data_IF_013190403392
#
_entry.id   IF_013190403392
#
_cell.length_a   1.000
_cell.length_b   1.000
_cell.length_c   1.000
_cell.angle_alpha   90.00
_cell.angle_beta   90.00
_cell.angle_gamma   90.00
#
_symmetry.space_group_name_H-M   'P 1'
#
loop_
_entity.id
_entity.type
_entity.pdbx_description
1 polymer ?
#
# COMPACT_ATOMS: atom_id res chain seq x y z
N UNK A 1 26.11 12.98 13.35
CA UNK A 1 24.70 14.24 13.59
C UNK A 1 23.59 13.91 12.31
N UNK A 2 23.44 12.82 12.29
CA UNK A 2 21.95 11.99 11.25
C UNK A 2 20.67 13.24 11.06
N UNK A 3 20.70 14.41 10.02
CA UNK A 3 20.02 14.69 9.98
C UNK A 3 18.39 14.27 9.88
N UNK A 4 17.57 14.05 10.67
CA UNK A 4 16.46 13.98 10.86
C UNK A 4 15.81 14.48 9.27
N UNK A 5 15.84 14.27 8.20
CA UNK A 5 14.82 14.29 6.98
C UNK A 5 13.26 14.32 7.32
N UNK A 6 12.73 15.07 8.12
CA UNK A 6 11.53 15.38 8.41
C UNK A 6 10.57 14.47 7.45
N UNK A 7 9.71 13.15 7.56
CA UNK A 7 9.12 12.99 6.28
C UNK A 7 7.69 13.69 6.08
N UNK A 8 8.10 13.94 4.40
CA UNK A 8 6.88 14.85 3.68
C UNK A 8 5.88 14.32 3.70
N UNK A 9 6.02 12.77 3.50
CA UNK A 9 5.01 11.85 2.96
C UNK A 9 4.17 11.96 4.19
N UNK A 10 4.61 11.61 5.52
CA UNK A 10 4.10 11.21 6.51
C UNK A 10 3.78 12.51 7.04
N UNK A 11 3.77 13.91 7.42
CA UNK A 11 3.33 15.02 7.76
C UNK A 11 2.18 15.38 6.70
N UNK A 12 2.45 14.77 5.54
CA UNK A 12 1.33 15.36 4.41
C UNK A 12 -0.25 13.86 4.86
N UNK A 13 0.06 13.39 4.90
CA UNK A 13 -0.73 12.24 5.50
C UNK A 13 -1.14 12.63 6.66
N UNK A 14 -0.48 12.76 8.22
CA UNK A 14 -1.34 13.34 9.08
C UNK A 14 -2.18 14.83 8.98
N UNK A 15 -2.00 15.29 8.10
CA UNK A 15 -2.41 16.80 7.75
C UNK A 15 -4.36 16.21 6.99
N UNK A 16 -4.13 14.96 6.25
CA UNK A 16 -5.55 15.65 6.19
C UNK A 16 -5.97 13.43 5.66
N UNK A 17 -5.59 12.79 6.67
CA UNK A 17 -5.81 11.11 7.19
C UNK A 17 -5.91 11.04 8.49
N UNK A 18 -6.44 9.94 9.36
CA UNK A 18 -6.14 9.84 10.82
C UNK A 18 -5.51 8.76 10.57
N UNK A 19 -3.75 8.81 11.59
CA UNK A 19 -3.68 7.68 11.41
C UNK A 19 -4.15 6.73 12.75
N UNK A 20 -4.17 5.39 12.24
CA UNK A 20 -5.08 4.52 13.35
C UNK A 20 -3.84 3.99 14.15
N UNK A 21 -4.33 3.57 15.41
CA UNK A 21 -3.21 2.86 16.28
C UNK A 21 -4.14 2.41 16.81
N UNK A 22 -3.24 0.77 17.55
CA UNK A 22 -3.83 0.03 18.38
C UNK A 22 -5.17 0.55 19.99
N UNK A 23 -4.95 2.03 19.85
CA UNK A 23 -5.83 2.37 20.71
C UNK A 23 -7.04 2.61 20.24
N UNK A 24 -7.29 3.17 19.50
CA UNK A 24 -8.31 3.40 18.36
C UNK A 24 -9.17 2.58 17.79
N UNK A 25 -7.90 2.03 16.96
CA UNK A 25 -8.38 0.96 16.00
C UNK A 25 -8.07 -0.27 16.05
N UNK A 26 -8.37 -1.38 17.05
CA UNK A 26 -7.55 -2.12 17.99
C UNK A 26 -7.80 -3.76 16.54
N UNK A 27 -8.40 -4.06 15.93
CA UNK A 27 -8.83 -5.07 15.04
C UNK A 27 -8.53 -4.71 13.30
N UNK A 28 -8.07 -3.67 13.14
CA UNK A 28 -7.27 -2.60 11.66
C UNK A 28 -6.07 -3.11 11.53
N UNK A 29 -5.75 -2.46 13.26
CA UNK A 29 -4.42 -2.63 13.48
C UNK A 29 -4.16 -4.36 13.75
N UNK A 30 -4.39 -5.40 14.15
CA UNK A 30 -4.10 -7.04 14.37
C UNK A 30 -4.30 -7.18 12.82
N UNK A 31 -5.06 -6.84 11.92
CA UNK A 31 -4.85 -7.32 10.28
C UNK A 31 -3.50 -6.63 9.63
N UNK A 32 -3.44 -5.41 10.12
CA UNK A 32 -1.67 -5.17 9.49
C UNK A 32 -0.77 -5.97 10.06
N UNK A 33 -0.75 -6.73 11.35
CA UNK A 33 0.01 -7.09 12.04
C UNK A 33 0.42 -9.02 11.34
N UNK A 34 -1.01 -9.16 11.31
CA UNK A 34 -1.65 -10.40 10.52
C UNK A 34 -1.09 -10.32 8.98
N UNK A 35 -1.26 -9.67 8.51
CA UNK A 35 -0.58 -9.71 7.00
C UNK A 35 1.47 -9.42 7.04
N UNK A 36 1.64 -8.59 7.63
CA UNK A 36 3.11 -8.26 8.36
C UNK A 36 3.76 -9.75 8.51
N UNK A 37 2.94 -10.44 9.48
CA UNK A 37 3.57 -11.72 9.74
C UNK A 37 3.32 -12.56 8.65
N UNK A 38 2.38 -12.98 7.98
CA UNK A 38 2.10 -14.05 6.96
C UNK A 38 3.13 -13.29 5.38
N UNK A 39 3.59 -12.65 5.59
CA UNK A 39 4.05 -11.72 4.33
C UNK A 39 5.84 -11.43 4.62
N UNK A 40 6.46 -11.63 5.76
CA UNK A 40 7.78 -11.33 6.32
C UNK A 40 7.89 -9.81 6.41
N UNK A 41 7.29 -9.26 6.64
CA UNK A 41 7.32 -7.87 6.47
C UNK A 41 8.10 -6.47 7.64
N UNK A 42 9.43 -6.68 7.57
CA UNK A 42 10.30 -6.25 8.55
C UNK A 42 10.38 -4.66 8.91
N UNK A 43 9.56 -3.64 8.13
CA UNK A 43 9.35 -2.65 8.12
C UNK A 43 8.16 -2.18 8.57
N UNK A 44 8.64 -1.09 9.33
CA UNK A 44 7.36 -0.30 10.59
C UNK A 44 6.35 -0.12 9.30
N UNK A 45 5.16 -0.47 9.75
CA UNK A 45 3.64 -0.07 8.74
C UNK A 45 2.75 0.76 9.79
N UNK A 46 2.59 1.93 9.10
CA UNK A 46 1.73 2.73 10.00
C UNK A 46 0.04 2.71 8.90
N UNK A 47 -0.77 2.45 9.19
CA UNK A 47 -2.52 2.73 8.42
C UNK A 47 -3.05 3.70 8.64
N UNK A 48 -3.17 4.52 7.88
CA UNK A 48 -4.15 5.66 7.58
C UNK A 48 -5.71 5.76 7.02
N UNK A 49 -6.52 6.07 7.74
CA UNK A 49 -8.00 6.61 7.09
C UNK A 49 -8.21 7.86 6.54
N UNK A 50 -8.27 7.98 5.50
CA UNK A 50 -8.78 9.15 4.61
C UNK A 50 -10.44 9.44 4.75
N UNK A 51 -11.21 10.80 4.53
CA UNK A 51 -12.78 10.48 4.32
C UNK A 51 -12.80 10.68 1.96
N UNK A 52 -13.24 9.64 2.10
CA UNK A 52 -13.43 9.45 0.80
C UNK A 52 -14.93 8.31 0.54
N UNK A 53 -15.97 8.58 -0.46
CA UNK A 53 -16.97 7.79 -1.01
C UNK A 53 -16.58 6.87 -1.85
N UNK A 54 -15.56 7.11 -2.44
CA UNK A 54 -14.98 5.83 -3.21
C UNK A 54 -14.17 5.22 -2.72
N UNK A 55 -14.53 3.78 -2.90
CA UNK A 55 -13.77 2.32 -2.01
C UNK A 55 -12.46 2.29 -2.85
N UNK A 56 -11.18 2.63 -2.07
CA UNK A 56 -10.09 2.52 -2.47
C UNK A 56 -8.70 2.71 -1.29
N UNK A 57 -7.94 1.84 -1.58
CA UNK A 57 -6.37 1.49 -0.77
C UNK A 57 -5.27 2.06 -2.17
N UNK A 58 -4.07 2.09 -0.82
CA UNK A 58 -3.03 1.94 -1.24
C UNK A 58 -1.77 2.66 -0.44
N UNK A 59 -0.31 1.83 -0.99
CA UNK A 59 0.76 1.70 -0.51
C UNK A 59 1.82 3.10 -0.85
N UNK A 60 2.65 3.48 -0.07
CA UNK A 60 3.55 4.18 -0.33
C UNK A 60 4.92 3.94 -0.49
N UNK A 61 6.18 4.29 -1.12
CA UNK A 61 7.32 4.30 -1.28
C UNK A 61 7.75 4.36 0.35
N UNK A 62 8.56 3.31 1.38
CA UNK A 62 9.55 3.45 2.34
C UNK A 62 10.04 4.76 2.80
N UNK A 63 9.54 5.86 3.05
CA UNK A 63 9.95 6.81 3.83
C UNK A 63 10.71 6.59 5.47
N UNK A 64 11.79 7.39 5.77
CA UNK A 64 12.11 6.96 7.18
C UNK A 64 12.34 5.71 7.91
N UNK A 65 12.38 4.51 7.28
CA UNK A 65 11.67 2.89 7.53
C UNK A 65 10.09 3.18 7.39
N UNK A 66 9.64 3.30 7.22
CA UNK A 66 8.44 3.45 7.19
C UNK A 66 7.20 3.54 6.10
N UNK A 67 6.80 2.40 5.61
CA UNK A 67 5.33 2.28 5.30
C UNK A 67 4.35 2.75 5.41
N UNK A 68 3.52 3.68 4.90
CA UNK A 68 1.97 4.37 4.36
C UNK A 68 0.98 3.44 3.99
N UNK A 69 -0.08 2.94 4.53
CA UNK A 69 -1.07 2.15 3.92
C UNK A 69 -2.17 3.45 4.41
N UNK A 70 -2.36 4.04 3.04
CA UNK A 70 -4.22 4.58 3.02
C UNK A 70 -5.12 3.52 2.78
N UNK A 71 -6.45 3.56 3.21
CA UNK A 71 -7.76 3.22 2.91
C UNK A 71 -8.67 4.60 3.15
N UNK A 72 -9.66 4.15 1.86
CA UNK A 72 -11.03 5.21 2.03
C UNK A 72 -11.61 4.51 3.03
N UNK A 73 -12.48 5.65 3.54
CA UNK A 73 -13.53 5.14 5.10
C UNK A 73 -14.45 4.32 4.28
N UNK A 74 -14.85 4.59 3.48
CA UNK A 74 -15.95 3.41 2.69
C UNK A 74 -15.49 2.12 2.59
N UNK A 75 -13.77 1.90 2.05
CA UNK A 75 -13.79 1.00 1.89
C UNK A 75 -13.79 0.40 3.14
N UNK A 76 -12.93 0.95 4.71
CA UNK A 76 -13.03 0.55 5.83
C UNK A 76 -14.24 0.32 6.26
N UNK A 77 -15.16 0.93 5.90
CA UNK A 77 -16.50 0.47 6.39
C UNK A 77 -17.38 -0.70 6.08
N UNK A 78 -17.01 -1.03 5.08
CA UNK A 78 -18.09 -1.76 3.76
C UNK A 78 -17.22 -2.79 3.93
N UNK A 79 -15.91 -3.27 3.75
CA UNK A 79 -15.46 -4.57 4.04
C UNK A 79 -15.31 -5.14 5.55
N UNK A 80 -15.89 -6.58 5.43
CA UNK A 80 -15.07 -7.48 6.63
C UNK A 80 -13.68 -8.08 6.62
N UNK A 81 -13.29 -8.66 7.82
CA UNK A 81 -12.02 -8.85 8.36
C UNK A 81 -10.94 -9.65 7.26
N UNK A 82 -11.68 -10.82 6.44
CA UNK A 82 -10.70 -11.19 5.34
C UNK A 82 -10.62 -10.75 4.41
N UNK A 83 -11.50 -9.37 3.93
CA UNK A 83 -11.67 -8.79 2.67
C UNK A 83 -10.41 -7.93 3.11
N UNK A 84 -10.32 -7.42 4.08
CA UNK A 84 -9.60 -5.95 4.46
C UNK A 84 -7.92 -6.96 4.44
N UNK A 85 -7.77 -7.84 4.92
CA UNK A 85 -6.85 -8.72 4.87
C UNK A 85 -5.83 -8.94 4.07
N UNK A 86 -7.46 -9.30 2.71
CA UNK A 86 -6.98 -9.26 1.36
C UNK A 86 -6.34 -7.85 0.72
N UNK A 87 -7.16 -6.93 1.17
CA UNK A 87 -6.29 -5.72 0.66
C UNK A 87 -4.89 -5.05 1.19
N UNK A 88 -5.14 -5.23 2.43
CA UNK A 88 -3.71 -4.83 3.11
C UNK A 88 -2.41 -5.48 2.54
N UNK A 89 -2.60 -7.15 2.40
CA UNK A 89 -2.18 -8.51 2.01
C UNK A 89 -1.90 -7.40 0.49
N UNK A 90 -2.47 -7.28 -0.18
CA UNK A 90 -2.39 -6.68 -1.72
C UNK A 90 -1.74 -5.23 -1.45
N UNK A 91 -1.65 -4.60 -0.96
CA UNK A 91 -0.83 -3.31 -0.64
C UNK A 91 0.88 -3.47 -0.63
N UNK A 92 0.63 -4.70 0.96
CA UNK A 92 1.90 -4.48 1.28
C UNK A 92 2.94 -6.02 -0.09
N UNK A 93 1.92 -6.39 -0.54
CA UNK A 93 2.59 -7.04 -1.64
C UNK A 93 3.39 -6.02 -2.73
N UNK A 94 2.83 -4.53 -2.87
CA UNK A 94 3.21 -3.66 -3.78
C UNK A 94 4.61 -3.07 -3.33
N UNK A 95 4.83 -3.33 -1.62
CA UNK A 95 5.92 -2.74 -1.28
C UNK A 95 6.56 -4.10 -1.09
N UNK A 96 6.74 -5.35 -0.84
CA UNK A 96 7.69 -6.08 -0.72
C UNK A 96 7.95 -6.67 -2.38
N UNK A 97 7.14 -6.66 -3.09
CA UNK A 97 8.21 -6.62 -4.66
C UNK A 97 8.61 -5.03 -5.16
N UNK A 98 8.28 -4.39 -4.08
CA UNK A 98 8.90 -3.05 -4.96
C UNK A 98 8.53 -2.12 -6.19
N UNK A 99 7.30 -2.99 -6.40
CA UNK A 99 6.49 -2.01 -7.54
C UNK A 99 6.43 -0.66 -7.66
N UNK A 100 6.91 -0.14 -6.87
CA UNK A 100 6.78 1.50 -7.13
C UNK A 100 8.33 2.10 -7.20
N UNK A 101 8.43 1.26 -7.31
CA UNK A 101 10.87 1.45 -7.82
C UNK A 101 10.71 2.25 -9.19
N UNK A 102 9.44 1.57 -9.84
CA UNK A 102 9.99 2.43 -11.00
C UNK A 102 7.99 3.35 -11.24
N UNK A 103 8.52 4.67 -11.60
CA UNK A 103 7.15 5.62 -11.82
C UNK A 103 6.33 4.85 -12.90
N UNK A 104 5.72 4.09 -13.21
CA UNK A 104 5.08 3.96 -14.31
C UNK A 104 3.77 4.81 -14.83
N UNK A 105 2.96 5.40 -13.61
CA UNK A 105 2.05 6.17 -13.65
C UNK A 105 2.79 7.54 -14.63
N UNK A 106 3.71 8.21 -13.94
CA UNK A 106 4.13 9.63 -14.74
C UNK A 106 4.70 8.65 -16.27
N UNK A 107 5.53 7.52 -16.09
CA UNK A 107 6.18 7.74 -17.59
C UNK A 107 4.60 7.24 -18.42
N UNK A 108 3.65 6.14 -17.91
CA UNK A 108 2.46 6.01 -18.79
C UNK A 108 1.43 7.59 -19.36
N UNK A 109 1.92 8.05 -18.47
CA UNK A 109 0.92 9.49 -18.51
C UNK A 109 1.75 10.39 -19.70
N UNK A 110 2.96 10.31 -19.78
CA UNK A 110 4.16 10.41 -20.83
C UNK A 110 4.18 10.26 -21.71
N UNK A 111 3.66 9.08 -22.14
CA UNK A 111 4.29 8.04 -23.42
C UNK A 111 4.41 8.35 -24.61
N UNK A 112 3.80 10.00 -24.91
CA UNK A 112 4.12 10.19 -26.71
C UNK A 112 5.38 10.01 -27.00
N UNK A 113 6.34 10.13 -26.18
CA UNK A 113 8.26 10.37 -26.58
C UNK A 113 8.49 8.83 -26.58
N UNK A 114 8.02 8.41 -25.92
CA UNK A 114 8.65 6.44 -25.76
C UNK A 114 8.07 5.41 -26.71
N UNK A 115 9.55 4.73 -27.52
CA UNK A 115 9.13 3.94 -28.25
C UNK A 115 7.65 2.78 -28.06
N UNK A 116 6.85 2.61 -28.54
CA UNK A 116 5.80 1.72 -28.82
C UNK A 116 6.34 0.35 -27.97
N UNK A 117 7.16 0.08 -28.19
CA UNK A 117 8.02 -1.31 -27.36
C UNK A 117 7.98 -1.33 -26.00
N UNK A 118 8.49 -0.14 -25.45
CA UNK A 118 8.78 0.39 -24.28
C UNK A 118 7.85 0.61 -23.24
N UNK A 119 6.60 1.14 -24.11
CA UNK A 119 5.01 0.76 -23.61
C UNK A 119 4.42 -0.59 -23.24
N UNK A 120 4.36 -1.22 -24.46
CA UNK A 120 4.07 -2.19 -24.13
C UNK A 120 4.67 -3.43 -23.21
N UNK A 121 5.65 -2.89 -22.86
CA UNK A 121 6.66 -3.39 -21.69
C UNK A 121 6.44 -3.13 -20.58
N UNK A 122 5.81 -1.91 -20.54
CA UNK A 122 5.24 -0.84 -18.96
C UNK A 122 4.22 -1.36 -18.64
N UNK A 123 3.29 -1.88 -19.57
CA UNK A 123 2.17 -2.11 -19.80
C UNK A 123 2.05 -4.07 -19.12
N UNK A 124 3.09 -4.58 -19.27
CA UNK A 124 3.56 -5.96 -19.31
C UNK A 124 3.74 -5.99 -18.01
N UNK A 125 4.61 -5.30 -17.29
CA UNK A 125 4.96 -5.21 -15.90
C UNK A 125 4.35 -4.98 -14.93
N UNK A 126 3.23 -3.63 -15.62
CA UNK A 126 2.38 -3.41 -14.30
C UNK A 126 1.30 -4.40 -14.00
N UNK A 127 0.96 -5.66 -15.08
CA UNK A 127 0.18 -6.24 -14.92
C UNK A 127 1.02 -7.60 -14.41
N UNK A 128 1.97 -8.37 -14.60
CA UNK A 128 3.08 -8.90 -13.21
C UNK A 128 2.55 -8.58 -12.04
N UNK A 129 2.95 -7.19 -11.78
CA UNK A 129 2.83 -6.42 -10.79
C UNK A 129 1.74 -6.78 -9.90
N UNK A 130 0.36 -6.54 -10.51
CA UNK A 130 -0.89 -6.77 -9.82
C UNK A 130 -1.04 -8.20 -9.57
N UNK A 131 -0.68 -9.20 -10.50
CA UNK A 131 -0.66 -10.86 -10.36
C UNK A 131 0.25 -11.12 -8.90
N UNK A 132 1.28 -10.46 -9.01
CA UNK A 132 2.33 -10.50 -7.64
C UNK A 132 1.19 -10.24 -5.93
N UNK A 133 1.36 -9.10 -6.24
CA UNK A 133 -0.05 -8.54 -5.15
C UNK A 133 -1.04 -9.10 -4.89
N UNK A 134 -2.07 -9.78 -5.77
CA UNK A 134 -3.10 -10.67 -5.87
C UNK A 134 -2.56 -11.54 -4.83
N UNK A 135 -1.75 -12.47 -5.32
CA UNK A 135 -1.28 -13.66 -4.71
C UNK A 135 -0.46 -13.32 -2.90
N UNK A 136 -0.12 -11.58 -2.94
CA UNK A 136 0.19 -11.41 -1.68
C UNK A 136 -1.16 -11.54 -0.69
N UNK A 137 -2.26 -10.51 -1.32
CA UNK A 137 -3.57 -10.27 -0.47
C UNK A 137 -3.92 -12.22 -0.65
N UNK A 138 -3.63 -13.07 -1.38
CA UNK A 138 -5.16 -13.92 -0.96
C UNK A 138 -3.97 -14.58 0.30
N UNK A 139 -2.39 -14.68 0.45
CA UNK A 139 -2.18 -15.54 1.17
C UNK A 139 -2.32 -14.97 2.81
N UNK A 140 -2.90 -13.97 2.75
CA UNK A 140 -3.50 -13.31 4.22
C UNK A 140 -4.78 -13.68 4.82
N UNK A 141 -5.61 -14.08 3.73
CA UNK A 141 -7.17 -14.14 3.78
C UNK A 141 -6.99 -15.60 4.83
N UNK A 142 -6.24 -16.73 4.81
CA UNK A 142 -6.09 -17.98 5.44
C UNK A 142 -5.01 -18.05 5.81
N UNK A 143 -4.22 -17.67 6.95
CA UNK A 143 -3.41 -17.97 7.79
C UNK A 143 -3.68 -18.37 9.12
N UNK A 144 -4.54 -19.27 9.86
CA UNK A 144 -4.93 -19.79 10.73
C UNK A 144 -4.14 -21.03 11.16
#
# INVERSE_FOLDING_TARGET
MEEHQSSQTRRSLLARALRLSPSISPKECEIVDHCCSVLDVETEVELYVYSGSEMNAGCTQPEDGRVFILVSSSLLESFEHDELCFVVGYELGHHIYSHHSIPLSFLLAHHQNLPPQLVLLAHRWQRHAEVSADRAGIACVRST
#
